data_IF_991960732073
#
_entry.id   IF_991960732073
#
_cell.length_a   1.000
_cell.length_b   1.000
_cell.length_c   1.000
_cell.angle_alpha   90.00
_cell.angle_beta   90.00
_cell.angle_gamma   90.00
#
_symmetry.space_group_name_H-M   'P 1'
#
loop_
_entity.id
_entity.type
_entity.pdbx_description
1 polymer ?
#
# COMPACT_ATOMS: atom_id res chain seq x y z
N UNK A 1 -18.21 9.02 9.42
CA UNK A 1 -17.19 7.72 9.25
C UNK A 1 -17.63 7.77 7.35
N UNK A 2 -18.63 6.74 7.16
CA UNK A 2 -18.94 6.66 6.01
C UNK A 2 -18.73 6.78 5.26
N UNK A 3 -19.01 8.81 5.28
CA UNK A 3 -18.53 9.94 4.22
C UNK A 3 -17.13 9.57 4.23
N UNK A 4 -16.17 10.30 5.09
CA UNK A 4 -14.85 10.31 4.94
C UNK A 4 -14.42 8.61 4.50
N UNK A 5 -14.84 7.59 4.65
CA UNK A 5 -14.08 6.02 4.07
C UNK A 5 -14.64 6.49 2.05
N UNK A 6 -15.67 6.93 1.84
CA UNK A 6 -16.19 7.01 0.25
C UNK A 6 -15.34 8.60 0.04
N UNK A 7 -14.69 9.61 0.20
CA UNK A 7 -13.76 10.39 0.20
C UNK A 7 -13.08 9.69 0.07
N UNK A 8 -12.02 9.44 0.89
CA UNK A 8 -10.75 8.91 1.00
C UNK A 8 -10.66 7.46 -0.14
N UNK A 9 -11.08 6.81 -0.41
CA UNK A 9 -11.64 5.69 -1.89
C UNK A 9 -11.42 6.44 -2.78
N UNK A 10 -12.59 7.99 -3.25
CA UNK A 10 -12.49 8.87 -4.17
C UNK A 10 -11.31 9.20 -4.55
N UNK A 11 -10.50 9.54 -3.39
CA UNK A 11 -9.58 10.64 -3.81
C UNK A 11 -8.43 9.44 -4.13
N UNK A 12 -8.38 8.49 -3.83
CA UNK A 12 -7.20 7.31 -3.76
C UNK A 12 -6.29 7.15 -5.12
N UNK A 13 -5.18 7.09 -5.70
CA UNK A 13 -4.42 6.37 -6.64
C UNK A 13 -5.61 5.12 -7.16
N UNK A 14 -5.52 4.82 -8.08
CA UNK A 14 -6.37 3.38 -8.49
C UNK A 14 -5.39 2.87 -8.95
N UNK A 15 -6.11 1.30 -9.10
CA UNK A 15 -5.49 0.24 -10.06
C UNK A 15 -5.31 0.67 -11.12
N UNK A 16 -4.06 0.23 -11.73
CA UNK A 16 -3.42 0.58 -13.28
C UNK A 16 -3.49 2.14 -13.21
N UNK A 17 -3.63 2.77 -12.26
CA UNK A 17 -3.07 4.40 -12.84
C UNK A 17 -1.72 4.76 -13.00
N UNK A 18 -0.90 5.06 -13.93
CA UNK A 18 0.38 5.51 -13.98
C UNK A 18 0.67 6.10 -13.16
N UNK A 19 2.30 5.66 -12.57
CA UNK A 19 2.56 6.88 -11.87
C UNK A 19 4.36 6.84 -12.00
N UNK A 20 4.82 7.88 -11.78
CA UNK A 20 6.53 8.39 -12.00
C UNK A 20 6.92 8.21 -10.22
N UNK A 21 8.22 7.65 -10.83
CA UNK A 21 9.04 7.35 -9.42
C UNK A 21 9.23 8.25 -8.72
N UNK A 22 9.03 9.93 -8.65
CA UNK A 22 8.84 10.68 -7.47
C UNK A 22 7.30 10.55 -6.76
N UNK A 23 6.39 10.25 -7.61
CA UNK A 23 4.90 10.17 -7.00
C UNK A 23 4.73 8.83 -6.17
N UNK A 24 5.65 7.43 -6.59
CA UNK A 24 5.83 6.44 -5.90
C UNK A 24 6.19 6.84 -4.39
N UNK A 25 7.29 6.89 -4.22
CA UNK A 25 7.78 7.64 -2.98
C UNK A 25 7.22 8.47 -2.32
N UNK A 26 6.56 9.69 -2.52
CA UNK A 26 5.81 10.57 -2.13
C UNK A 26 4.53 9.32 -1.39
N UNK A 27 3.93 8.93 -2.22
CA UNK A 27 3.08 7.79 -1.48
C UNK A 27 3.52 7.15 -0.36
N UNK A 28 4.01 6.43 -0.89
CA UNK A 28 5.11 5.88 0.73
C UNK A 28 5.45 6.31 1.88
N UNK A 29 5.93 7.58 1.49
CA UNK A 29 6.32 8.71 2.61
C UNK A 29 5.39 9.15 3.37
N UNK A 30 4.09 9.52 2.26
CA UNK A 30 2.59 9.89 3.51
C UNK A 30 1.81 8.66 4.05
N UNK A 31 2.47 7.56 3.38
CA UNK A 31 1.70 6.49 4.21
C UNK A 31 2.38 5.46 5.47
N UNK A 32 3.67 6.21 5.34
CA UNK A 32 4.53 5.55 7.07
C UNK A 32 4.28 6.99 8.16
N UNK A 33 3.57 8.13 7.40
CA UNK A 33 3.49 9.03 8.24
C UNK A 33 2.02 8.83 8.81
N UNK A 34 0.98 8.23 8.45
CA UNK A 34 0.11 7.89 8.87
C UNK A 34 0.20 7.07 10.76
N UNK A 35 -1.07 7.36 11.07
CA UNK A 35 -1.34 6.80 12.31
C UNK A 35 -1.13 4.70 12.78
N UNK A 36 -1.96 4.93 11.45
CA UNK A 36 -2.16 3.43 11.22
C UNK A 36 -2.51 2.66 10.02
N UNK A 37 -0.80 2.78 9.47
CA UNK A 37 0.07 2.64 8.43
C UNK A 37 -0.58 0.85 7.87
N UNK A 38 -0.34 0.14 8.37
CA UNK A 38 -0.79 -1.26 7.62
C UNK A 38 -2.75 -1.57 7.44
N UNK A 39 -3.28 -0.66 7.72
CA UNK A 39 -4.70 -0.99 7.46
C UNK A 39 -5.11 0.27 6.92
N UNK A 40 -6.35 -0.03 5.48
CA UNK A 40 -6.73 1.21 4.67
C UNK A 40 -7.97 1.21 5.79
N UNK A 41 -8.98 2.27 5.05
CA UNK A 41 -10.43 2.97 5.90
C UNK A 41 -11.43 1.65 6.29
N UNK A 42 -11.17 0.75 5.41
CA UNK A 42 -12.02 -0.70 5.35
C UNK A 42 -11.44 -1.90 5.96
N UNK A 43 -10.39 -1.86 6.43
CA UNK A 43 -9.29 -2.65 7.64
C UNK A 43 -8.55 -3.57 6.43
N UNK A 44 -8.27 -3.58 4.92
CA UNK A 44 -7.42 -4.42 4.13
C UNK A 44 -6.60 -3.87 4.46
N UNK A 45 -5.60 -4.67 4.47
CA UNK A 45 -4.10 -4.55 4.10
C UNK A 45 -3.40 -3.77 3.08
N UNK A 46 -2.74 -2.76 3.79
CA UNK A 46 -2.48 -1.83 2.75
C UNK A 46 -0.74 -2.26 2.65
N UNK A 47 0.29 -2.84 2.99
CA UNK A 47 1.42 -3.35 3.01
C UNK A 47 1.59 -5.13 3.16
N UNK A 48 2.36 -5.62 2.19
CA UNK A 48 2.45 -7.27 2.51
C UNK A 48 3.80 -7.46 2.39
N UNK A 49 4.84 -7.64 3.06
CA UNK A 49 6.09 -8.03 3.64
C UNK A 49 6.49 -9.47 2.73
N UNK A 50 7.22 -9.68 2.07
CA UNK A 50 7.72 -10.33 1.32
C UNK A 50 9.37 -10.66 1.86
N UNK A 51 9.58 -11.93 2.65
CA UNK A 51 11.14 -11.66 3.28
C UNK A 51 11.78 -12.43 2.31
N UNK A 52 13.41 -12.39 1.78
CA UNK A 52 13.81 -12.90 1.19
C UNK A 52 14.16 -14.11 1.06
N UNK A 53 14.16 -14.60 2.01
CA UNK A 53 14.47 -16.46 2.61
C UNK A 53 12.94 -16.75 2.05
N UNK A 54 11.86 -15.90 2.10
CA UNK A 54 10.36 -16.55 1.63
C UNK A 54 10.48 -16.60 -0.34
N UNK A 55 10.98 -15.45 -0.71
CA UNK A 55 10.92 -15.30 -2.28
C UNK A 55 12.03 -16.71 -2.41
N UNK A 56 13.05 -16.96 -1.89
CA UNK A 56 14.40 -17.70 -2.19
C UNK A 56 13.29 -19.08 -2.15
N UNK A 57 12.96 -19.50 -0.98
CA UNK A 57 11.84 -20.51 -0.80
C UNK A 57 11.25 -21.38 -2.43
N UNK A 58 10.34 -19.94 -2.76
CA UNK A 58 9.28 -19.74 -3.37
C UNK A 58 9.83 -19.89 -5.12
N UNK A 59 10.76 -19.67 -5.43
CA UNK A 59 11.73 -20.35 -6.29
C UNK A 59 12.38 -21.23 -6.45
N UNK A 60 12.54 -22.14 -5.47
CA UNK A 60 13.52 -23.59 -5.41
C UNK A 60 14.70 -23.26 -5.07
N UNK A 61 15.22 -21.84 -4.57
CA UNK A 61 16.68 -21.62 -4.49
C UNK A 61 17.56 -21.90 -3.13
N UNK A 62 16.44 -22.83 -2.49
CA UNK A 62 16.73 -23.20 -0.85
C UNK A 62 15.95 -24.08 -0.27
#
# INVERSE_FOLDING_TARGET
>A
ERFVQTWACRAAVKAGQPLDAASMRELLGRLFACELPPHDVHGRATIVQLPREELERRFGRR
#
